data_IF_172370975571
#
_entry.id   IF_172370975571
#
_cell.length_a   1.000
_cell.length_b   1.000
_cell.length_c   1.000
_cell.angle_alpha   90.00
_cell.angle_beta   90.00
_cell.angle_gamma   90.00
#
_symmetry.space_group_name_H-M   'P 1'
#
loop_
_entity.id
_entity.type
_entity.pdbx_description
1 polymer ?
#
# COMPACT_ATOMS: atom_id res chain seq x y z
N UNK A 1 14.10 8.08 11.99
CA UNK A 1 14.01 6.59 11.58
C UNK A 1 12.22 6.40 12.41
N UNK A 2 11.68 5.29 11.28
CA UNK A 2 10.28 5.20 11.69
C UNK A 2 10.74 3.34 12.56
N UNK A 3 9.83 2.70 13.17
CA UNK A 3 10.09 1.68 13.48
C UNK A 3 9.44 0.59 12.32
N UNK A 4 9.84 -0.65 12.77
CA UNK A 4 9.26 -2.14 11.93
C UNK A 4 8.08 -1.77 11.83
N UNK A 5 7.32 -1.85 12.60
CA UNK A 5 5.73 -2.11 12.66
C UNK A 5 5.41 -0.72 11.78
N UNK A 6 5.29 0.72 12.32
CA UNK A 6 4.98 1.21 11.38
C UNK A 6 5.07 1.69 9.95
N UNK A 7 6.67 1.14 9.45
CA UNK A 7 6.90 0.82 8.06
C UNK A 7 6.26 0.02 7.21
N UNK A 8 5.69 -1.29 7.96
CA UNK A 8 4.91 -2.05 7.31
C UNK A 8 3.12 -1.65 7.27
N UNK A 9 3.12 -1.12 8.31
CA UNK A 9 1.65 -0.09 8.23
C UNK A 9 1.27 1.14 6.95
N UNK A 10 2.89 1.81 6.75
CA UNK A 10 2.99 2.90 6.11
C UNK A 10 2.53 1.85 4.47
N UNK A 11 3.31 0.66 4.17
CA UNK A 11 3.48 0.20 3.24
C UNK A 11 2.30 -0.30 2.69
N UNK A 12 1.91 -0.71 3.64
CA UNK A 12 0.17 -1.57 3.90
C UNK A 12 -0.62 -0.32 2.57
N UNK A 13 -0.99 0.85 3.63
CA UNK A 13 -1.36 1.86 3.55
C UNK A 13 -1.07 2.24 1.79
N UNK A 14 0.50 2.65 1.18
CA UNK A 14 0.37 2.90 0.14
C UNK A 14 0.23 2.15 -0.94
N UNK A 15 0.02 0.39 -0.75
CA UNK A 15 -0.63 -0.50 -1.33
C UNK A 15 -1.95 -0.15 -1.98
N UNK A 16 -2.81 -0.32 -0.94
CA UNK A 16 -4.26 0.39 -1.23
C UNK A 16 -4.25 1.86 -1.92
N UNK A 17 -3.55 2.88 -1.58
CA UNK A 17 -3.46 4.29 -2.44
C UNK A 17 -3.54 3.89 -3.85
N UNK A 18 -2.29 3.07 -3.91
CA UNK A 18 -1.77 2.77 -5.02
C UNK A 18 -2.93 2.01 -5.89
N UNK A 19 -3.86 1.09 -5.78
CA UNK A 19 -4.66 0.14 -6.16
C UNK A 19 -5.72 1.17 -6.52
N UNK A 20 -6.28 2.00 -5.85
CA UNK A 20 -7.71 2.49 -5.78
C UNK A 20 -7.43 3.77 -6.10
N UNK A 21 -6.27 4.80 -6.13
CA UNK A 21 -6.40 5.75 -7.18
C UNK A 21 -5.87 6.08 -8.31
N UNK A 22 -5.62 4.49 -9.07
CA UNK A 22 -5.61 4.63 -10.25
C UNK A 22 -7.07 4.89 -11.39
N UNK A 23 -7.02 5.74 -12.42
CA UNK A 23 -8.22 6.01 -12.91
C UNK A 23 -9.15 4.37 -13.25
N UNK A 24 -8.68 3.78 -14.07
CA UNK A 24 -8.65 2.14 -13.84
C UNK A 24 -8.42 1.44 -12.32
N UNK A 25 -9.74 1.58 -11.31
CA UNK A 25 -8.88 0.94 -10.19
C UNK A 25 -8.46 -0.76 -10.27
N UNK A 26 -7.48 -0.87 -9.61
CA UNK A 26 -6.92 -2.26 -9.28
C UNK A 26 -7.31 -3.19 -8.43
N UNK A 27 -7.85 -4.17 -8.61
CA UNK A 27 -8.48 -5.01 -7.42
C UNK A 27 -7.50 -5.61 -6.62
N UNK A 28 -7.76 -6.25 -5.55
CA UNK A 28 -6.88 -6.50 -4.98
C UNK A 28 -6.30 -8.17 -5.58
N UNK A 29 -7.33 -9.11 -6.17
CA UNK A 29 -6.75 -9.93 -7.00
C UNK A 29 -6.16 -10.15 -8.18
N UNK A 30 -6.11 -9.04 -8.78
CA UNK A 30 -5.45 -8.63 -9.90
C UNK A 30 -4.36 -8.12 -9.85
N UNK A 31 -3.78 -7.94 -8.34
CA UNK A 31 -2.76 -7.22 -7.87
C UNK A 31 -1.87 -8.58 -7.12
N UNK A 32 -2.82 -9.60 -6.76
CA UNK A 32 -1.97 -10.83 -6.36
C UNK A 32 -1.66 -11.58 -7.37
N UNK A 33 -2.48 -11.62 -8.44
CA UNK A 33 -2.22 -12.71 -9.60
C UNK A 33 -0.99 -12.26 -10.28
N UNK A 34 -0.85 -10.86 -10.45
CA UNK A 34 0.70 -10.26 -10.59
C UNK A 34 1.36 -10.44 -9.99
N UNK A 35 1.37 -10.89 -8.43
CA UNK A 35 2.89 -11.36 -7.40
C UNK A 35 2.87 -12.66 -7.55
N UNK A 36 1.75 -13.60 -7.95
CA UNK A 36 1.68 -14.90 -7.70
C UNK A 36 1.45 -15.33 -6.38
N UNK A 37 0.39 -14.64 -5.40
CA UNK A 37 0.04 -15.21 -4.04
C UNK A 37 -1.39 -14.49 -3.86
N UNK A 38 -1.95 -14.87 -3.04
CA UNK A 38 -3.55 -14.83 -2.57
C UNK A 38 -4.04 -13.47 -2.49
N UNK A 39 -5.04 -13.45 -2.82
CA UNK A 39 -5.80 -12.11 -2.38
C UNK A 39 -6.01 -11.62 -1.07
N UNK A 40 -5.78 -12.53 -0.13
CA UNK A 40 -5.74 -12.52 1.45
C UNK A 40 -4.41 -12.37 1.94
N UNK A 41 -3.43 -12.50 1.06
CA UNK A 41 -2.41 -12.07 1.32
C UNK A 41 -2.00 -10.69 1.00
N UNK A 42 -2.93 -9.94 0.00
CA UNK A 42 -2.77 -8.43 -0.53
C UNK A 42 -3.42 -7.83 0.67
N UNK A 43 -4.41 -8.59 1.46
CA UNK A 43 -5.01 -7.41 1.98
C UNK A 43 -4.71 -7.79 3.80
N UNK A 44 -3.87 -8.54 4.14
CA UNK A 44 -2.48 -8.49 5.42
C UNK A 44 -1.88 -7.72 5.08
N UNK A 45 -1.13 -7.41 3.83
CA UNK A 45 -0.24 -6.46 3.61
C UNK A 45 -0.64 -5.22 3.98
N UNK A 46 -1.85 -4.97 3.47
CA UNK A 46 -2.72 -3.55 3.12
C UNK A 46 -3.23 -3.00 4.35
N UNK A 47 -3.40 -4.36 5.66
CA UNK A 47 -3.67 -4.00 7.08
C UNK A 47 -2.56 -4.08 7.49
N UNK A 48 -1.02 -3.83 7.55
CA UNK A 48 -0.09 -4.12 7.78
C UNK A 48 0.40 -5.50 8.96
N UNK A 49 -0.30 -6.01 8.82
CA UNK A 49 -0.83 -7.14 9.81
C UNK A 49 0.75 -8.34 9.11
N UNK A 50 1.20 -8.47 7.82
CA UNK A 50 2.53 -9.47 7.56
C UNK A 50 2.86 -8.42 6.82
N UNK A 51 4.39 -8.83 7.03
CA UNK A 51 5.64 -8.28 6.51
C UNK A 51 5.79 -8.64 5.24
N UNK A 52 5.56 -7.12 3.96
CA UNK A 52 5.88 -7.96 2.80
C UNK A 52 7.58 -8.17 2.43
N UNK A 53 7.79 -8.88 1.94
CA UNK A 53 9.08 -9.39 1.49
C UNK A 53 9.34 -8.12 0.25
N UNK A 54 11.24 -8.12 0.29
CA UNK A 54 11.77 -7.31 -0.81
C UNK A 54 11.53 -7.69 -1.96
N UNK A 55 11.63 -8.93 -1.88
CA UNK A 55 11.00 -9.52 -3.53
C UNK A 55 9.50 -8.80 -4.18
N UNK A 56 8.74 -9.15 -3.01
CA UNK A 56 7.25 -8.56 -3.60
C UNK A 56 6.75 -7.07 -3.46
N UNK A 57 7.69 -6.69 -2.49
CA UNK A 57 7.69 -4.81 -2.46
C UNK A 57 7.95 -4.74 -3.66
N UNK A 58 8.89 -5.20 -4.35
CA UNK A 58 10.09 -4.85 -5.76
C UNK A 58 8.50 -4.74 -7.01
N UNK A 59 7.83 -5.67 -6.75
CA UNK A 59 6.95 -6.23 -7.86
C UNK A 59 6.08 -5.15 -7.74
N UNK A 60 5.58 -4.98 -6.91
CA UNK A 60 4.33 -4.40 -6.39
C UNK A 60 4.70 -2.79 -7.02
N UNK A 61 6.09 -2.55 -6.72
CA UNK A 61 6.35 -1.03 -7.48
C UNK A 61 6.81 -1.12 -8.98
N UNK A 62 7.24 -2.09 -8.99
CA UNK A 62 7.17 -2.08 -10.58
C UNK A 62 6.01 -2.25 -11.84
N UNK A 63 4.68 -2.82 -11.11
CA UNK A 63 3.60 -3.06 -10.82
C UNK A 63 3.14 -1.71 -11.29
N UNK A 64 3.22 -0.69 -10.32
CA UNK A 64 2.59 0.62 -10.30
C UNK A 64 3.94 2.06 -10.88
N UNK A 65 4.57 1.43 -11.36
CA UNK A 65 5.83 2.60 -12.45
C UNK A 65 6.51 3.07 -11.26
N UNK A 66 6.44 2.99 -9.89
CA UNK A 66 7.58 3.59 -8.89
C UNK A 66 8.98 2.85 -8.70
N UNK A 67 9.54 4.41 -8.46
CA UNK A 67 10.83 3.97 -8.40
C UNK A 67 11.31 3.08 -6.77
N UNK A 68 11.75 1.68 -6.75
CA UNK A 68 11.71 1.35 -5.59
C UNK A 68 12.65 1.78 -4.60
N UNK A 69 14.12 2.35 -4.99
CA UNK A 69 14.82 3.01 -3.60
C UNK A 69 14.46 4.02 -3.58
N UNK A 70 14.11 5.13 -4.09
CA UNK A 70 13.08 6.22 -3.69
C UNK A 70 12.01 6.23 -2.53
N UNK A 71 11.50 5.27 -2.91
CA UNK A 71 10.16 5.01 -1.85
C UNK A 71 10.65 4.54 -0.90
N UNK A 72 11.56 3.19 -0.81
CA UNK A 72 11.81 2.81 0.25
C UNK A 72 12.38 3.71 1.30
N UNK A 73 13.51 4.82 0.98
CA UNK A 73 13.85 6.25 1.46
C UNK A 73 12.92 6.86 2.14
N UNK A 74 11.73 6.85 1.29
CA UNK A 74 10.64 7.56 2.18
C UNK A 74 10.52 7.07 3.09
N UNK A 75 10.07 5.39 2.74
CA UNK A 75 9.69 5.14 4.13
C UNK A 75 10.02 5.13 5.25
N UNK A 76 11.28 4.84 5.17
CA UNK A 76 12.35 4.76 6.33
C UNK A 76 12.60 6.24 6.89
N UNK A 77 12.37 7.38 6.09
CA UNK A 77 12.44 8.30 6.74
C UNK A 77 11.32 9.59 6.44
N UNK A 78 10.46 9.16 7.69
CA UNK A 78 8.92 9.73 7.88
C UNK A 78 9.13 11.42 8.42
N UNK A 79 10.45 11.79 8.22
CA UNK A 79 10.59 13.22 8.74
C UNK A 79 10.99 13.70 7.50
N UNK A 80 11.18 13.23 6.18
CA UNK A 80 11.15 13.92 4.77
C UNK A 80 9.88 14.51 4.51
N UNK A 81 9.98 15.86 4.75
CA UNK A 81 8.57 16.67 4.39
C UNK A 81 8.52 16.65 2.87
N UNK A 82 9.44 16.65 1.62
CA UNK A 82 9.64 17.34 0.54
C UNK A 82 9.70 15.98 -0.06
N UNK A 83 8.59 15.16 -1.02
CA UNK A 83 8.93 14.57 -2.20
C UNK A 83 8.54 15.16 -3.34
N UNK A 84 8.48 15.98 -3.44
CA UNK A 84 8.16 17.28 -4.62
C UNK A 84 8.92 16.78 -5.85
N UNK A 85 8.70 16.68 -6.99
CA UNK A 85 9.45 16.20 -8.40
C UNK A 85 10.09 15.11 -7.99
N UNK A 86 10.39 14.12 -7.13
CA UNK A 86 10.40 12.93 -6.71
C UNK A 86 9.93 11.63 -7.04
N UNK A 87 8.52 11.79 -7.89
CA UNK A 87 7.60 10.68 -8.31
C UNK A 87 7.63 9.83 -6.74
N UNK A 88 7.48 10.17 -5.43
CA UNK A 88 7.40 9.56 -4.47
C UNK A 88 5.77 10.18 -4.26
N UNK A 89 5.36 9.37 -3.48
CA UNK A 89 4.13 9.72 -2.85
C UNK A 89 4.20 9.90 -1.72
N UNK A 90 3.73 10.67 -0.86
CA UNK A 90 3.92 11.55 0.72
C UNK A 90 2.81 10.65 1.38
N UNK A 91 3.47 10.45 2.90
CA UNK A 91 2.26 9.74 3.69
C UNK A 91 1.12 10.78 3.71
N UNK A 92 1.16 12.12 4.35
CA UNK A 92 0.37 12.85 3.85
C UNK A 92 -0.84 13.03 2.88
N UNK A 93 -0.40 12.31 1.88
CA UNK A 93 -1.20 12.63 0.53
C UNK A 93 -2.09 11.58 0.54
N UNK A 94 -1.06 10.08 1.14
CA UNK A 94 -2.12 9.15 0.89
C UNK A 94 -2.80 9.22 2.37
N UNK A 95 -3.27 9.42 3.30
CA UNK A 95 -3.52 9.94 4.12
C UNK A 95 -5.09 10.55 4.26
N UNK A 96 -4.46 11.50 3.02
CA UNK A 96 -5.63 12.68 3.12
C UNK A 96 -6.67 12.30 1.92
N UNK A 97 -5.94 11.45 0.77
CA UNK A 97 -6.65 11.04 -0.08
C UNK A 97 -7.75 10.29 0.39
N UNK A 98 -9.48 10.75 -0.46
CA UNK A 98 -10.67 9.97 -0.20
C UNK A 98 -10.91 8.96 -0.09
N UNK A 99 -10.02 7.86 -0.67
CA UNK A 99 -10.10 6.27 -0.66
C UNK A 99 -9.32 6.19 0.62
N UNK A 100 -8.82 6.57 1.80
CA UNK A 100 -8.16 6.44 2.95
C UNK A 100 -8.81 6.95 4.07
N UNK A 101 -9.95 7.97 3.56
CA UNK A 101 -10.37 8.51 4.82
C UNK A 101 -11.31 7.46 5.54
N UNK A 102 -11.57 6.41 4.98
CA UNK A 102 -12.77 5.21 5.24
C UNK A 102 -12.11 4.60 6.78
N UNK A 103 -12.95 4.64 7.58
CA UNK A 103 -13.03 4.44 8.86
C UNK A 103 -12.87 2.50 8.81
N UNK A 104 -12.64 2.28 10.21
CA UNK A 104 -12.67 1.06 10.79
C UNK A 104 -14.01 -0.24 10.18
N UNK A 105 -15.04 0.91 10.10
CA UNK A 105 -16.40 0.01 9.46
C UNK A 105 -16.16 -0.18 8.07
N UNK A 106 -15.92 0.33 7.18
CA UNK A 106 -15.89 0.57 5.56
C UNK A 106 -14.72 -0.71 5.77
N UNK A 107 -13.64 -1.07 6.72
CA UNK A 107 -12.65 -2.01 6.22
C UNK A 107 -13.40 -3.58 7.06
N UNK A 108 -14.19 -3.67 7.53
CA UNK A 108 -14.58 -4.32 8.45
C UNK A 108 -15.79 -5.13 7.55
N UNK A 109 -16.60 -3.86 6.86
CA UNK A 109 -17.47 -4.42 5.80
C UNK A 109 -16.76 -5.05 4.57
N UNK A 110 -15.80 -4.19 4.14
CA UNK A 110 -15.19 -5.27 3.01
C UNK A 110 -14.86 -6.28 3.33
N UNK A 111 -13.76 -6.22 4.45
CA UNK A 111 -13.40 -8.08 5.03
C UNK A 111 -14.20 -8.52 4.88
N UNK A 112 -15.57 -8.28 5.84
CA UNK A 112 -16.66 -9.43 5.60
C UNK A 112 -16.49 -9.48 4.18
N UNK A 113 -17.26 -8.99 3.24
CA UNK A 113 -17.85 -9.06 2.14
C UNK A 113 -16.83 -10.03 1.15
N UNK A 114 -15.78 -9.57 1.38
CA UNK A 114 -14.61 -10.39 0.76
C UNK A 114 -14.58 -12.20 1.69
N UNK A 115 -14.78 -12.30 2.89
CA UNK A 115 -14.96 -13.70 3.50
C UNK A 115 -15.81 -14.62 2.62
N UNK A 116 -17.07 -13.62 1.98
CA UNK A 116 -18.25 -14.50 1.55
C UNK A 116 -18.22 -14.91 0.05
N UNK A 117 -16.89 -14.63 -0.11
CA UNK A 117 -16.62 -14.98 -1.74
C UNK A 117 -15.38 -15.99 -1.81
#
# INVERSE_FOLDING_TARGET
MIDNKQFYVNIGKWIRFMRESRKVRVTQTKLANYLGITFQQIQKYEHGVNCISAYNLFKVCKFFGVDYAKQIQYWMNTDLTTSVGTGVVSIKEISEHPTMRMDAAYWTARKNAEKKT
#
